data_IF_343322643484
#
_entry.id   IF_343322643484
#
_cell.length_a   1.000
_cell.length_b   1.000
_cell.length_c   1.000
_cell.angle_alpha   90.00
_cell.angle_beta   90.00
_cell.angle_gamma   90.00
#
_symmetry.space_group_name_H-M   'P 1'
#
loop_
_entity.id
_entity.type
_entity.pdbx_description
1 polymer ?
#
# COMPACT_ATOMS: atom_id res chain seq x y z
N UNK A 1 19.88 9.75 -2.49
CA UNK A 1 20.64 11.20 -2.12
C UNK A 1 20.44 12.38 -2.98
N UNK A 2 18.93 12.56 -4.05
CA UNK A 2 19.59 13.53 -5.53
C UNK A 2 18.11 14.42 -5.53
N UNK A 3 17.84 15.02 -4.26
CA UNK A 3 17.14 16.03 -3.60
C UNK A 3 17.44 17.35 -2.74
N UNK A 4 18.26 16.88 -2.54
CA UNK A 4 18.55 18.00 -1.87
C UNK A 4 19.94 18.77 -2.15
N UNK A 5 19.99 19.99 -2.55
CA UNK A 5 21.23 20.68 -2.68
C UNK A 5 22.48 20.38 -1.52
N UNK A 6 23.69 19.90 -2.04
CA UNK A 6 24.76 19.76 -1.22
C UNK A 6 24.87 20.83 -0.33
N UNK A 7 24.41 20.86 1.11
CA UNK A 7 24.50 22.19 2.66
C UNK A 7 23.17 22.27 2.96
N UNK A 8 21.99 22.37 2.09
CA UNK A 8 20.51 22.29 2.94
C UNK A 8 20.73 21.96 4.03
N UNK A 9 20.31 22.32 5.10
CA UNK A 9 20.30 21.80 6.18
C UNK A 9 18.96 22.03 6.79
N UNK A 10 18.43 20.18 6.53
CA UNK A 10 16.93 20.15 7.09
C UNK A 10 16.54 21.36 8.44
N UNK A 11 15.64 22.28 8.91
CA UNK A 11 14.96 22.65 9.96
C UNK A 11 14.05 21.47 10.61
N UNK A 12 14.29 22.01 12.37
CA UNK A 12 13.72 21.24 12.60
C UNK A 12 12.63 22.48 13.50
N UNK A 13 11.03 23.14 13.09
CA UNK A 13 10.46 24.10 13.78
C UNK A 13 9.84 24.01 14.90
N UNK A 14 9.46 22.61 15.10
CA UNK A 14 9.29 22.32 16.60
C UNK A 14 10.22 21.74 17.67
N UNK A 15 10.05 22.33 19.02
CA UNK A 15 10.67 22.32 19.71
C UNK A 15 10.91 20.29 20.45
N UNK A 16 9.78 20.16 20.12
CA UNK A 16 9.88 17.78 20.33
C UNK A 16 10.15 17.59 19.11
N UNK A 17 10.34 17.83 17.95
CA UNK A 17 10.96 17.36 16.22
C UNK A 17 11.79 16.64 16.41
N UNK A 18 13.41 17.20 17.22
CA UNK A 18 14.52 15.97 17.42
C UNK A 18 13.87 14.52 18.45
N UNK A 19 12.88 14.70 19.37
CA UNK A 19 12.31 13.42 19.63
C UNK A 19 11.21 12.65 19.21
N UNK A 20 10.71 12.81 18.38
CA UNK A 20 9.55 12.51 17.83
C UNK A 20 10.20 12.15 16.38
N UNK A 21 10.82 12.73 15.69
CA UNK A 21 11.40 11.81 14.78
C UNK A 21 12.20 10.35 14.70
N UNK A 22 13.00 10.23 15.51
CA UNK A 22 13.43 9.17 15.86
C UNK A 22 12.39 7.89 16.11
N UNK A 23 11.53 8.56 17.13
CA UNK A 23 10.60 7.71 17.89
C UNK A 23 9.49 7.01 16.39
N UNK A 24 8.87 7.63 15.51
CA UNK A 24 8.52 7.97 14.42
C UNK A 24 9.10 6.65 13.36
N UNK A 25 10.56 6.84 12.73
CA UNK A 25 11.24 5.62 12.29
C UNK A 25 11.33 4.60 13.03
N UNK A 26 11.71 4.45 13.96
CA UNK A 26 12.24 3.21 15.14
C UNK A 26 10.34 2.65 15.25
N UNK A 27 9.38 2.92 15.28
CA UNK A 27 8.11 2.46 15.34
C UNK A 27 7.80 2.11 13.53
N UNK A 28 8.25 2.44 12.41
CA UNK A 28 8.21 2.07 10.98
C UNK A 28 9.07 0.73 11.46
N UNK A 29 10.00 1.17 11.70
CA UNK A 29 10.86 -0.07 11.43
C UNK A 29 10.57 -1.58 12.18
N UNK A 30 10.30 -1.42 13.22
CA UNK A 30 9.48 -1.81 14.43
C UNK A 30 7.99 -3.09 13.30
N UNK A 31 7.20 -2.06 13.03
CA UNK A 31 6.24 -2.54 12.37
C UNK A 31 6.26 -3.23 11.27
N UNK A 32 7.81 -2.88 10.19
CA UNK A 32 8.03 -3.81 8.94
C UNK A 32 9.02 -5.12 9.43
N UNK A 33 9.24 -5.61 10.59
CA UNK A 33 10.05 -6.35 11.21
C UNK A 33 8.97 -7.05 11.23
N UNK A 34 7.56 -6.76 11.93
CA UNK A 34 6.84 -7.47 12.63
C UNK A 34 5.26 -8.13 11.44
N UNK A 35 5.49 -7.33 10.39
CA UNK A 35 4.77 -7.30 9.43
C UNK A 35 4.29 -8.88 9.06
N UNK A 36 5.31 -9.79 9.07
CA UNK A 36 5.08 -11.55 9.04
C UNK A 36 4.55 -11.73 10.22
N UNK A 37 4.22 -11.51 11.46
CA UNK A 37 3.67 -11.88 12.47
C UNK A 37 2.68 -11.55 12.81
N UNK A 38 1.98 -9.83 12.10
CA UNK A 38 0.97 -9.50 11.66
C UNK A 38 0.03 -10.34 11.01
N UNK A 39 0.85 -10.38 9.38
CA UNK A 39 -0.15 -11.11 8.55
C UNK A 39 -0.38 -12.38 8.99
N UNK A 40 0.46 -13.38 9.68
CA UNK A 40 -0.04 -14.48 10.07
C UNK A 40 -0.57 -14.42 11.33
N UNK A 41 -1.18 -13.29 12.52
CA UNK A 41 -2.27 -12.82 13.12
C UNK A 41 -3.03 -12.57 12.38
N UNK A 42 -3.55 -11.85 11.32
CA UNK A 42 -4.75 -11.36 10.47
C UNK A 42 -5.00 -12.91 9.92
N UNK A 43 -4.11 -13.77 9.17
CA UNK A 43 -4.49 -14.73 8.90
C UNK A 43 -5.14 -16.16 9.64
N UNK A 44 -4.91 -16.05 10.98
CA UNK A 44 -5.08 -16.75 12.18
C UNK A 44 -6.39 -16.62 12.71
N UNK A 45 -7.07 -15.26 12.23
CA UNK A 45 -8.43 -14.96 12.55
C UNK A 45 -8.98 -15.60 11.92
N UNK A 46 -8.96 -15.36 10.00
CA UNK A 46 -10.29 -15.46 8.94
C UNK A 46 -9.49 -17.37 8.79
N UNK A 47 -8.91 -17.89 9.14
CA UNK A 47 -8.52 -19.34 9.08
C UNK A 47 -9.56 -20.50 10.25
N UNK A 48 -10.43 -19.66 10.84
CA UNK A 48 -11.45 -20.61 11.81
C UNK A 48 -12.64 -20.81 10.99
N UNK A 49 -12.70 -19.62 9.85
CA UNK A 49 -13.72 -19.64 9.14
C UNK A 49 -13.48 -20.61 7.89
N UNK A 50 -12.18 -21.28 7.36
CA UNK A 50 -11.53 -21.90 6.28
C UNK A 50 -11.70 -23.44 6.50
N UNK A 51 -11.90 -24.14 5.45
CA UNK A 51 -11.89 -25.52 5.32
C UNK A 51 -10.29 -26.13 5.45
N UNK A 52 -10.16 -27.14 6.00
CA UNK A 52 -8.44 -27.85 6.22
C UNK A 52 -7.76 -27.69 4.89
N UNK A 53 -7.80 -28.51 4.21
CA UNK A 53 -7.28 -27.98 2.93
C UNK A 53 -7.14 -26.41 2.54
N UNK A 54 -8.01 -25.64 2.97
CA UNK A 54 -7.61 -24.20 2.76
C UNK A 54 -6.43 -22.81 3.31
N UNK A 55 -6.33 -23.77 4.44
CA UNK A 55 -5.16 -23.70 5.84
C UNK A 55 -3.67 -23.47 5.46
N UNK A 56 -3.26 -24.54 4.12
CA UNK A 56 -2.54 -24.88 4.07
C UNK A 56 -1.94 -23.92 2.67
N UNK A 57 -2.65 -22.71 2.24
CA UNK A 57 -2.31 -21.99 1.72
C UNK A 57 -1.94 -20.19 2.18
N UNK A 58 -2.37 -20.80 3.60
CA UNK A 58 -1.43 -19.65 4.49
C UNK A 58 -0.32 -19.12 4.92
N UNK A 59 0.36 -19.89 4.53
CA UNK A 59 1.85 -19.78 4.51
C UNK A 59 2.61 -19.02 3.44
N UNK A 60 2.03 -19.73 1.97
CA UNK A 60 2.20 -19.01 0.93
C UNK A 60 2.19 -18.00 0.75
N UNK A 61 0.85 -17.50 1.19
CA UNK A 61 -0.29 -16.10 1.47
C UNK A 61 1.27 -15.03 1.74
N UNK A 62 1.23 -15.75 3.04
CA UNK A 62 1.75 -14.42 4.09
C UNK A 62 3.30 -14.40 3.30
N UNK A 63 4.26 -14.86 3.15
CA UNK A 63 5.31 -14.66 2.57
C UNK A 63 5.27 -13.97 1.23
N UNK A 64 4.41 -13.95 0.31
CA UNK A 64 3.76 -13.49 -0.59
C UNK A 64 3.68 -11.96 -0.39
N UNK A 65 2.79 -11.95 0.56
CA UNK A 65 2.34 -10.47 1.44
C UNK A 65 3.30 -9.93 1.71
N UNK A 66 3.99 -10.48 2.18
CA UNK A 66 5.27 -9.76 3.18
C UNK A 66 6.09 -9.21 1.88
N UNK A 67 6.41 -9.74 1.27
CA UNK A 67 7.21 -9.32 0.00
C UNK A 67 6.46 -8.19 -1.00
N UNK A 68 5.23 -8.16 -1.19
CA UNK A 68 4.40 -7.92 -1.68
C UNK A 68 4.67 -5.90 -1.18
N UNK A 69 4.58 -6.27 0.24
CA UNK A 69 4.88 -4.70 0.89
C UNK A 69 5.62 -4.08 0.94
N UNK A 70 7.11 -5.08 1.31
CA UNK A 70 8.25 -4.73 0.85
C UNK A 70 8.82 -3.46 -0.41
N UNK A 71 7.86 -4.70 -1.66
CA UNK A 71 8.03 -4.40 -3.06
C UNK A 71 7.26 -3.39 -3.14
N UNK A 72 6.34 -2.79 -2.18
CA UNK A 72 5.65 -1.88 -2.52
C UNK A 72 6.32 -0.62 -1.84
N UNK A 73 6.68 -0.78 -0.35
CA UNK A 73 7.99 0.60 0.18
C UNK A 73 8.82 0.50 -0.79
N UNK A 74 9.73 -0.23 -1.96
CA UNK A 74 10.74 0.00 -2.42
C UNK A 74 10.02 0.78 -3.89
N UNK A 75 8.88 0.22 -4.28
CA UNK A 75 8.51 1.05 -5.56
C UNK A 75 8.23 2.82 -5.54
N UNK A 76 7.86 2.98 -3.63
CA UNK A 76 7.38 4.50 -3.25
C UNK A 76 8.68 5.43 -3.25
N UNK A 77 10.18 4.62 -3.09
CA UNK A 77 10.93 4.44 -2.33
C UNK A 77 11.76 5.82 -4.12
N UNK A 78 12.04 4.73 -4.74
CA UNK A 78 12.67 4.59 -6.19
C UNK A 78 11.87 5.24 -7.07
N UNK A 79 10.54 5.13 -7.35
CA UNK A 79 9.84 5.85 -8.38
C UNK A 79 9.34 6.74 -7.65
N UNK A 80 8.25 7.26 -6.98
CA UNK A 80 7.25 7.71 -7.05
C UNK A 80 7.68 9.20 -5.54
N UNK A 81 8.90 9.03 -5.46
CA UNK A 81 9.90 9.97 -4.32
C UNK A 81 10.63 10.71 -5.14
N UNK A 82 11.03 10.38 -6.04
CA UNK A 82 11.79 10.99 -7.28
C UNK A 82 10.76 11.75 -8.51
N UNK A 83 9.67 11.46 -8.73
CA UNK A 83 8.81 12.23 -9.54
C UNK A 83 8.35 13.25 -8.55
N UNK A 84 7.85 12.91 -7.41
CA UNK A 84 6.92 13.68 -6.34
C UNK A 84 7.97 15.29 -5.93
N UNK A 85 9.45 14.71 -5.62
CA UNK A 85 10.43 15.93 -4.96
C UNK A 85 10.70 16.70 -7.10
N UNK A 86 10.95 15.96 -7.68
CA UNK A 86 10.76 16.66 -9.63
C UNK A 86 9.92 17.75 -9.17
N UNK A 87 8.56 17.37 -9.26
CA UNK A 87 7.33 18.17 -9.39
C UNK A 87 7.86 19.27 -8.19
N UNK A 88 7.64 19.05 -7.21
CA UNK A 88 7.29 20.20 -6.24
C UNK A 88 8.47 20.93 -6.44
N UNK A 89 9.52 20.53 -6.88
CA UNK A 89 10.94 21.33 -7.52
C UNK A 89 10.41 22.43 -8.39
N UNK A 90 9.94 21.69 -9.12
CA UNK A 90 9.30 22.70 -10.50
C UNK A 90 8.46 24.21 -9.95
N UNK A 91 7.81 23.70 -9.37
CA UNK A 91 6.83 25.04 -8.89
C UNK A 91 7.07 25.93 -7.65
N UNK A 92 8.72 25.81 -7.45
CA UNK A 92 9.73 26.38 -6.67
C UNK A 92 9.86 27.77 -6.82
N UNK A 93 9.48 29.01 -6.86
CA UNK A 93 10.46 30.24 -7.72
C UNK A 93 11.86 29.78 -7.74
N UNK A 94 12.77 30.38 -8.44
CA UNK A 94 14.14 30.19 -8.30
C UNK A 94 14.68 31.57 -7.34
N UNK A 95 13.60 32.34 -6.80
CA UNK A 95 14.34 33.32 -5.84
C UNK A 95 13.97 32.89 -3.72
N UNK A 96 13.48 31.50 -3.99
CA UNK A 96 13.31 30.70 -2.75
C UNK A 96 14.05 29.47 -2.82
N UNK A 97 14.88 29.46 -1.83
CA UNK A 97 15.95 28.21 -1.54
C UNK A 97 14.71 27.47 -0.23
N UNK A 98 13.62 26.31 -0.84
CA UNK A 98 13.21 25.46 -0.22
C UNK A 98 13.86 24.69 0.85
N UNK A 99 13.66 25.19 1.73
CA UNK A 99 14.10 24.74 3.65
C UNK A 99 12.93 23.79 3.91
N UNK A 100 12.57 22.52 3.42
CA UNK A 100 11.67 22.07 3.96
C UNK A 100 11.99 21.38 5.65
N UNK A 101 10.93 21.54 6.38
CA UNK A 101 10.85 20.91 7.57
C UNK A 101 11.32 19.26 7.89
N UNK A 102 11.66 19.16 8.56
CA UNK A 102 12.28 17.73 9.15
C UNK A 102 10.75 16.96 9.68
N UNK A 103 10.38 17.23 10.06
CA UNK A 103 8.78 16.38 10.55
C UNK A 103 7.86 16.47 9.45
N UNK A 104 7.79 17.36 8.48
CA UNK A 104 7.02 17.24 7.78
C UNK A 104 7.07 16.31 6.77
N UNK A 105 8.61 16.16 6.47
CA UNK A 105 9.10 15.59 5.49
C UNK A 105 8.80 14.51 5.58
N UNK A 106 9.46 13.52 7.14
CA UNK A 106 9.34 12.32 7.25
C UNK A 106 7.66 11.73 7.40
N UNK A 107 6.83 12.70 7.85
CA UNK A 107 5.50 12.37 8.32
C UNK A 107 5.31 12.11 7.21
N UNK A 108 5.35 12.96 5.83
CA UNK A 108 4.56 12.45 4.65
C UNK A 108 5.67 11.00 4.24
N UNK A 109 7.04 11.03 4.17
CA UNK A 109 7.63 9.74 3.80
C UNK A 109 6.81 8.61 4.16
N UNK A 110 6.70 8.78 5.63
CA UNK A 110 6.01 7.84 6.39
C UNK A 110 4.80 7.36 6.27
N UNK A 111 4.12 8.32 6.27
CA UNK A 111 2.85 7.66 5.22
C UNK A 111 2.65 7.22 3.72
N UNK A 112 3.48 7.76 3.01
CA UNK A 112 3.74 7.56 1.98
C UNK A 112 4.00 5.85 1.70
N UNK A 113 5.08 5.32 2.09
CA UNK A 113 5.46 3.85 2.80
C UNK A 113 4.41 3.15 3.17
N UNK A 114 3.39 3.55 4.05
CA UNK A 114 2.43 2.61 4.94
C UNK A 114 1.60 2.55 3.45
N UNK A 115 1.16 4.09 3.05
CA UNK A 115 0.00 3.15 1.86
C UNK A 115 0.05 2.72 0.78
N UNK A 116 1.53 2.85 0.22
CA UNK A 116 1.75 2.02 -0.99
C UNK A 116 2.26 0.21 -0.21
N UNK A 117 2.59 0.67 0.29
CA UNK A 117 2.77 -1.29 1.26
C UNK A 117 1.32 -1.84 1.62
N UNK A 118 0.43 -0.99 1.95
CA UNK A 118 -0.73 -1.59 2.11
C UNK A 118 -1.70 -1.85 0.37
N UNK A 119 -1.78 -0.34 -0.38
CA UNK A 119 -1.84 -0.38 -1.69
C UNK A 119 -1.20 -2.22 -2.43
N UNK A 120 -0.11 -2.12 -2.41
CA UNK A 120 0.54 -3.58 -2.71
C UNK A 120 -0.26 -4.96 -2.30
N UNK A 121 -0.88 -4.73 -1.03
CA UNK A 121 -1.26 -5.99 -0.87
C UNK A 121 -2.96 -6.26 -1.58
N UNK A 122 -3.56 -5.27 -2.11
CA UNK A 122 -5.01 -5.31 -3.22
C UNK A 122 -4.74 -6.44 -3.29
N UNK A 123 -3.92 -7.16 -4.07
CA UNK A 123 -3.42 -8.38 -5.01
C UNK A 123 -4.06 -9.36 -4.37
N UNK A 124 -3.29 -9.33 -3.10
CA UNK A 124 -3.64 -10.76 -2.53
C UNK A 124 -5.31 -10.66 -1.85
N UNK A 125 -5.25 -9.44 -1.43
CA UNK A 125 -6.68 -9.44 -1.20
C UNK A 125 -7.63 -9.83 -1.93
N UNK A 126 -7.72 -9.43 -3.25
CA UNK A 126 -8.61 -9.84 -4.13
C UNK A 126 -8.46 -11.77 -4.67
N UNK A 127 -7.44 -12.06 -4.49
CA UNK A 127 -6.95 -13.34 -4.62
C UNK A 127 -7.69 -14.29 -3.37
N UNK A 128 -7.67 -13.76 -2.53
CA UNK A 128 -8.42 -14.26 -1.09
C UNK A 128 -9.86 -14.66 -1.18
N UNK A 129 -10.57 -12.64 -1.73
CA UNK A 129 -12.14 -13.18 -1.51
C UNK A 129 -12.51 -13.65 -3.04
N UNK A 130 -11.94 -14.27 -3.96
CA UNK A 130 -11.94 -15.19 -4.81
C UNK A 130 -12.31 -16.51 -4.67
N UNK A 131 -10.95 -16.57 -4.54
CA UNK A 131 -10.77 -18.09 -3.60
C UNK A 131 -11.43 -19.06 -2.51
N UNK A 132 -12.22 -18.13 -1.45
CA UNK A 132 -12.90 -18.46 -0.14
C UNK A 132 -14.50 -17.91 -1.04
N UNK A 133 -14.37 -17.83 -2.16
CA UNK A 133 -15.94 -17.53 -3.12
C UNK A 133 -16.43 -16.31 -2.70
N UNK A 134 -16.24 -15.88 -1.76
CA UNK A 134 -16.88 -14.35 -1.30
C UNK A 134 -17.07 -13.88 -2.43
N UNK A 135 -16.57 -13.45 -3.46
CA UNK A 135 -16.63 -12.64 -4.50
C UNK A 135 -16.46 -13.28 -5.99
N UNK A 136 -16.87 -13.01 -6.98
CA UNK A 136 -16.80 -13.97 -8.77
C UNK A 136 -15.97 -13.01 -9.24
N UNK A 137 -15.09 -13.60 -10.30
CA UNK A 137 -14.35 -13.04 -11.18
C UNK A 137 -15.43 -11.45 -11.87
N UNK A 138 -16.73 -12.31 -11.95
CA UNK A 138 -17.50 -11.29 -13.00
C UNK A 138 -18.37 -10.08 -11.88
N UNK A 139 -18.46 -9.88 -10.47
CA UNK A 139 -18.44 -9.01 -9.49
C UNK A 139 -17.19 -8.18 -9.53
N UNK A 140 -16.35 -8.72 -9.12
CA UNK A 140 -14.99 -7.97 -9.58
C UNK A 140 -14.77 -6.77 -10.85
N UNK A 141 -14.95 -7.37 -12.29
CA UNK A 141 -15.52 -7.19 -12.91
C UNK A 141 -16.75 -5.46 -13.32
N UNK A 142 -17.56 -5.93 -12.72
CA UNK A 142 -18.80 -4.83 -12.49
C UNK A 142 -18.09 -3.99 -11.49
N UNK A 143 -17.63 -4.48 -10.34
CA UNK A 143 -17.07 -3.23 -8.89
C UNK A 143 -15.77 -2.53 -9.99
N UNK A 144 -14.92 -2.30 -11.39
CA UNK A 144 -14.31 -1.99 -11.50
C UNK A 144 -14.49 0.33 -11.35
N UNK A 145 -15.25 0.60 -11.69
CA UNK A 145 -15.98 2.06 -11.43
C UNK A 145 -15.75 2.25 -9.99
N UNK A 146 -16.05 1.78 -9.14
CA UNK A 146 -16.10 1.34 -8.04
C UNK A 146 -14.96 1.60 -6.91
N UNK A 147 -14.17 0.78 -7.34
CA UNK A 147 -12.57 0.55 -7.29
C UNK A 147 -11.95 1.36 -7.77
N UNK A 148 -11.91 2.64 -8.86
CA UNK A 148 -11.06 3.11 -9.45
C UNK A 148 -11.64 4.58 -8.67
N UNK A 149 -12.88 4.46 -8.16
CA UNK A 149 -13.26 5.73 -7.53
C UNK A 149 -12.86 5.56 -6.16
N UNK A 150 -12.74 4.46 -5.58
CA UNK A 150 -12.37 4.57 -4.34
C UNK A 150 -10.58 4.67 -4.33
N UNK A 151 -9.78 4.33 -5.13
CA UNK A 151 -8.76 4.46 -5.39
C UNK A 151 -7.99 5.96 -5.09
N UNK A 152 -9.05 6.58 -6.28
CA UNK A 152 -8.61 8.40 -6.28
C UNK A 152 -8.96 9.06 -4.88
N UNK A 153 -10.09 8.37 -3.91
CA UNK A 153 -10.37 8.74 -2.94
C UNK A 153 -9.34 8.61 -1.43
N UNK A 154 -8.46 7.05 -1.79
CA UNK A 154 -7.96 7.06 -1.19
C UNK A 154 -6.35 7.93 -0.85
N UNK A 155 -6.07 7.74 -2.39
CA UNK A 155 -5.41 8.88 -2.70
C UNK A 155 -5.22 10.33 -2.44
N UNK A 156 -5.90 10.75 -2.89
CA UNK A 156 -6.40 12.72 -2.29
C UNK A 156 -6.80 12.47 -0.27
N UNK A 157 -6.69 11.38 -0.02
CA UNK A 157 -6.77 11.63 1.92
C UNK A 157 -5.21 11.14 2.44
N UNK A 158 -4.42 10.26 1.17
CA UNK A 158 -3.24 10.24 1.83
C UNK A 158 -2.28 11.08 1.62
N UNK A 159 -1.99 11.34 0.11
CA UNK A 159 -1.63 12.72 -0.49
C UNK A 159 -2.31 13.96 0.12
N UNK A 160 -0.86 14.88 0.16
CA UNK A 160 -1.21 16.17 0.03
C UNK A 160 -2.26 16.83 -1.35
N UNK A 161 -2.79 17.73 -1.05
CA UNK A 161 -3.52 18.15 -2.41
C UNK A 161 -3.44 18.24 -3.85
N UNK A 162 -2.23 17.42 -4.11
CA UNK A 162 -1.41 17.93 -5.30
C UNK A 162 -1.76 16.25 -6.01
N UNK A 163 -2.18 16.88 -7.57
CA UNK A 163 -3.12 15.82 -8.53
C UNK A 163 -1.76 14.90 -9.02
N UNK A 164 -0.31 15.00 -8.76
CA UNK A 164 0.79 14.32 -9.50
C UNK A 164 0.72 13.44 -8.23
N UNK A 165 1.14 13.61 -7.27
CA UNK A 165 0.87 12.47 -6.18
C UNK A 165 -0.21 11.21 -6.02
N UNK A 166 -1.60 12.32 -6.05
CA UNK A 166 -2.67 11.37 -6.21
C UNK A 166 -2.65 10.51 -7.25
N UNK A 167 -2.31 10.91 -8.15
CA UNK A 167 -2.45 9.98 -9.47
C UNK A 167 -1.30 9.07 -9.76
N UNK A 168 -0.30 9.52 -9.05
CA UNK A 168 1.15 8.32 -9.01
C UNK A 168 0.82 7.39 -7.98
N UNK A 169 -0.18 7.87 -7.23
CA UNK A 169 -0.89 6.24 -5.99
C UNK A 169 -2.12 5.90 -6.20
N UNK A 170 -3.07 6.34 -7.05
CA UNK A 170 -4.27 5.81 -7.30
C UNK A 170 -3.81 4.95 -9.28
N UNK A 171 -2.97 5.25 -9.94
CA UNK A 171 -3.08 4.45 -10.80
C UNK A 171 -2.29 3.44 -10.23
N UNK A 172 -1.46 3.15 -9.77
CA UNK A 172 -0.70 1.70 -9.16
C UNK A 172 -1.85 0.62 -8.75
N UNK A 173 -2.60 1.50 -7.47
CA UNK A 173 -3.79 0.60 -7.29
C UNK A 173 -4.45 0.05 -8.01
N UNK A 174 -5.40 0.74 -8.92
CA UNK A 174 -5.88 0.21 -10.14
C UNK A 174 -4.86 -0.97 -11.03
N UNK A 175 -3.98 -1.15 -11.57
CA UNK A 175 -3.14 -1.92 -12.04
C UNK A 175 -3.09 -2.86 -11.13
N UNK A 176 -2.61 -2.88 -9.67
CA UNK A 176 -2.53 -3.80 -8.83
C UNK A 176 -3.72 -4.56 -8.69
N UNK A 177 -5.13 -3.83 -8.77
CA UNK A 177 -6.59 -4.78 -8.55
C UNK A 177 -6.05 -5.70 -9.83
N UNK A 178 -6.14 -4.88 -11.34
CA UNK A 178 -6.67 -5.52 -12.44
C UNK A 178 -5.67 -7.10 -12.16
N UNK A 179 -3.89 -7.26 -11.61
CA UNK A 179 -3.06 -7.42 -11.61
C UNK A 179 -3.64 -8.95 -10.51
N UNK A 180 -4.42 -8.38 -9.69
CA UNK A 180 -5.19 -9.55 -8.49
C UNK A 180 -6.35 -10.22 -9.47
N UNK A 181 -6.91 -9.90 -10.38
CA UNK A 181 -8.01 -10.09 -11.20
C UNK A 181 -7.35 -11.44 -11.62
N UNK A 182 -6.09 -10.62 -12.81
CA UNK A 182 -5.59 -11.71 -13.60
C UNK A 182 -4.93 -13.00 -13.14
N UNK A 183 -4.35 -12.89 -11.34
CA UNK A 183 -3.97 -13.92 -10.72
C UNK A 183 -4.76 -15.04 -10.40
N UNK A 184 -6.08 -14.26 -9.99
CA UNK A 184 -7.32 -15.27 -9.50
C UNK A 184 -8.04 -15.80 -10.77
N UNK A 185 -8.07 -15.81 -11.63
CA UNK A 185 -8.21 -16.39 -13.18
C UNK A 185 -7.37 -18.10 -13.11
N UNK A 186 -6.42 -18.24 -12.25
CA UNK A 186 -5.25 -19.14 -12.77
C UNK A 186 -5.54 -19.98 -11.53
N UNK A 187 -5.88 -19.28 -10.50
CA UNK A 187 -6.29 -20.20 -9.48
C UNK A 187 -8.14 -20.48 -9.24
N UNK A 188 -8.13 -21.70 -9.09
CA UNK A 188 -9.49 -22.52 -9.09
C UNK A 188 -9.92 -22.11 -7.33
N UNK A 189 -11.32 -21.32 -7.69
CA UNK A 189 -11.98 -21.45 -6.79
C UNK A 189 -12.71 -22.40 -6.12
N UNK A 190 -12.83 -22.72 -4.91
CA UNK A 190 -13.41 -23.62 -4.25
C UNK A 190 -14.34 -24.20 -4.68
N UNK A 191 -14.92 -24.89 -5.03
CA UNK A 191 -15.74 -25.85 -6.15
C UNK A 191 -17.20 -25.81 -4.73
N UNK A 192 -16.53 -26.26 -3.55
CA UNK A 192 -17.66 -26.58 -2.45
C UNK A 192 -18.74 -25.25 -1.96
N UNK A 193 -18.01 -23.90 -1.92
CA UNK A 193 -18.96 -22.98 -1.58
C UNK A 193 -19.86 -22.52 -2.78
N UNK A 194 -19.64 -22.64 -3.83
CA UNK A 194 -20.49 -22.28 -4.82
C UNK A 194 -22.27 -22.85 -4.73
N UNK A 195 -21.74 -24.18 -3.74
CA UNK A 195 -22.95 -25.38 -3.83
C UNK A 195 -23.99 -24.25 -2.47
N UNK A 196 -23.91 -24.30 -1.91
CA UNK A 196 -24.09 -23.36 -0.37
C UNK A 196 -24.47 -22.74 -1.13
N UNK A 197 -24.44 -21.75 -1.53
CA UNK A 197 -25.28 -20.33 -2.08
C UNK A 197 -26.18 -20.46 -3.10
N UNK A 198 -26.38 -21.44 -3.98
CA UNK A 198 -26.93 -21.81 -4.53
C UNK A 198 -28.49 -22.60 -3.72
N UNK A 199 -28.01 -23.48 -2.80
CA UNK A 199 -28.88 -24.31 -1.85
C UNK A 199 -29.71 -23.85 -0.67
N UNK A 200 -29.07 -22.11 -0.98
CA UNK A 200 -30.02 -21.36 0.49
C UNK A 200 -30.70 -19.95 0.24
#
# INVERSE_FOLDING_TARGET
MVALPEGTKMIATGVVTPFFVPVKVTLMLAFLISLPVVLYQVWAFIAPGLYAHEKRLGLPLIIASTLLFITGMAFCYFLVFGVVFSFIAEFAPKSITPAPDIEQYLSFVLTMFTAFGVTFEVPIVVIVLVRFGLVTIAQLKEARPYVIVGAFVVAAIVTPPDVVSQLLLAIPLCLLYELGILFSRFIKASPERSKATQDA
#
